data_IF_451522849496
#
_entry.id   IF_451522849496
#
_cell.length_a   1.000
_cell.length_b   1.000
_cell.length_c   1.000
_cell.angle_alpha   90.00
_cell.angle_beta   90.00
_cell.angle_gamma   90.00
#
_symmetry.space_group_name_H-M   'P 1'
#
loop_
_entity.id
_entity.type
_entity.pdbx_description
1 polymer ?
#
# COMPACT_ATOMS: atom_id res chain seq x y z
N UNK A 1 44.30 -5.80 9.64
CA UNK A 1 43.51 -4.57 10.24
C UNK A 1 43.01 -4.65 11.94
N UNK A 2 43.69 -3.60 12.20
CA UNK A 2 42.41 -2.88 13.84
C UNK A 2 41.26 -2.70 13.65
N UNK A 3 40.49 -3.84 14.39
CA UNK A 3 39.17 -3.95 14.62
C UNK A 3 39.09 -2.52 16.06
N UNK A 4 38.12 -1.44 15.53
CA UNK A 4 38.06 -0.78 16.58
C UNK A 4 36.33 -0.96 17.31
N UNK A 5 36.56 -0.81 18.71
CA UNK A 5 35.69 -1.22 19.67
C UNK A 5 35.15 -0.19 20.74
N UNK A 6 34.61 0.26 21.43
CA UNK A 6 34.11 1.06 22.39
C UNK A 6 33.82 0.26 23.55
N UNK A 7 34.91 0.13 24.87
CA UNK A 7 34.23 -0.25 25.80
C UNK A 7 33.54 0.60 26.98
N UNK A 8 32.66 -0.56 27.25
CA UNK A 8 31.43 0.11 28.57
C UNK A 8 32.16 1.53 29.02
N UNK A 9 33.27 1.44 29.44
CA UNK A 9 33.98 2.99 30.38
C UNK A 9 34.15 4.03 29.16
N UNK A 10 33.62 3.95 28.05
CA UNK A 10 33.73 5.15 26.90
C UNK A 10 34.86 5.12 26.04
N UNK A 11 35.79 4.08 26.40
CA UNK A 11 37.00 4.44 26.03
C UNK A 11 37.13 3.41 24.31
N UNK A 12 37.82 3.85 22.88
CA UNK A 12 38.04 3.28 22.12
C UNK A 12 39.23 2.71 21.99
N UNK A 13 39.01 0.97 22.02
CA UNK A 13 39.78 0.15 21.53
C UNK A 13 40.30 -0.15 20.16
N UNK A 14 41.70 -0.50 19.91
CA UNK A 14 42.05 -1.07 18.94
C UNK A 14 42.26 -2.51 18.85
N UNK A 15 41.79 -3.42 18.37
CA UNK A 15 42.16 -4.95 18.67
C UNK A 15 42.58 -5.18 17.55
N UNK A 16 43.83 -6.57 17.33
CA UNK A 16 44.59 -7.20 16.31
C UNK A 16 43.48 -8.15 15.93
N UNK A 17 42.96 -8.30 14.84
CA UNK A 17 42.44 -9.01 13.75
C UNK A 17 41.97 -10.50 14.17
N UNK A 18 43.21 -11.39 15.22
CA UNK A 18 43.30 -12.13 15.81
C UNK A 18 42.46 -12.64 17.12
N UNK A 19 41.92 -11.38 17.67
CA UNK A 19 41.13 -11.33 18.61
C UNK A 19 39.74 -11.16 17.99
N UNK A 20 38.95 -10.87 16.74
CA UNK A 20 37.71 -11.47 16.13
C UNK A 20 37.10 -12.47 16.87
N UNK A 21 35.91 -12.29 17.56
CA UNK A 21 35.02 -13.09 17.92
C UNK A 21 35.59 -13.50 19.65
N UNK A 22 36.51 -12.71 20.14
CA UNK A 22 36.96 -13.39 21.54
C UNK A 22 36.71 -11.85 21.98
N UNK A 23 37.11 -12.40 23.93
CA UNK A 23 36.94 -11.03 24.74
C UNK A 23 38.57 -10.54 25.08
N UNK A 24 38.99 -9.19 25.14
CA UNK A 24 40.07 -8.22 25.21
C UNK A 24 39.56 -7.39 26.45
N UNK A 25 40.65 -7.30 27.13
CA UNK A 25 40.44 -6.95 28.51
C UNK A 25 40.75 -5.00 28.02
N UNK A 26 39.82 -4.48 28.71
CA UNK A 26 39.97 -2.74 28.28
C UNK A 26 41.67 -2.57 28.88
N UNK A 27 42.64 -2.14 28.17
CA UNK A 27 43.79 -1.25 29.08
C UNK A 27 43.60 0.03 30.13
N UNK A 28 42.07 0.08 30.18
CA UNK A 28 42.03 1.15 31.22
C UNK A 28 40.80 0.80 32.40
N UNK A 29 39.89 0.58 32.08
CA UNK A 29 38.80 0.00 32.99
C UNK A 29 39.22 -1.77 33.67
N UNK A 30 40.35 -2.46 32.80
CA UNK A 30 40.30 -3.85 33.07
C UNK A 30 39.01 -4.97 32.45
N UNK A 31 38.22 -4.51 32.13
CA UNK A 31 37.14 -5.25 31.73
C UNK A 31 37.35 -5.83 30.64
N UNK A 32 36.17 -6.91 30.89
CA UNK A 32 36.35 -7.56 29.68
C UNK A 32 34.92 -7.47 28.25
N UNK A 33 35.55 -7.31 27.07
CA UNK A 33 34.75 -6.39 26.08
C UNK A 33 34.95 -7.50 25.00
N UNK A 34 33.69 -7.85 23.79
CA UNK A 34 33.56 -8.77 23.30
C UNK A 34 33.61 -8.10 22.00
N UNK A 35 34.68 -8.57 21.43
CA UNK A 35 35.22 -8.25 20.05
C UNK A 35 34.16 -8.79 18.57
N UNK A 36 33.23 -8.02 18.20
CA UNK A 36 32.77 -8.41 16.52
C UNK A 36 33.99 -9.55 16.14
N UNK A 37 33.08 -10.19 15.65
CA UNK A 37 33.90 -11.24 14.33
C UNK A 37 33.37 -10.25 13.36
N UNK A 38 34.11 -9.83 12.56
CA UNK A 38 33.66 -9.74 10.95
C UNK A 38 33.09 -10.58 10.31
N UNK A 39 32.00 -10.08 9.72
CA UNK A 39 30.67 -10.79 8.99
C UNK A 39 31.73 -10.64 7.96
N UNK A 40 31.98 -12.05 7.44
CA UNK A 40 32.51 -12.20 6.16
C UNK A 40 31.55 -12.18 5.18
N UNK A 41 31.36 -11.19 4.35
CA UNK A 41 30.85 -10.37 3.41
C UNK A 41 30.66 -12.01 2.40
N UNK A 42 30.11 -13.02 2.51
CA UNK A 42 30.26 -13.77 1.19
C UNK A 42 30.17 -13.60 -0.31
N UNK A 43 31.42 -12.80 -0.71
CA UNK A 43 30.77 -12.19 -1.67
C UNK A 43 31.46 -13.24 -3.45
N UNK A 44 31.72 -14.47 -2.89
CA UNK A 44 31.51 -16.15 -3.61
C UNK A 44 30.54 -16.24 -4.28
N UNK A 45 29.13 -15.79 -3.81
CA UNK A 45 27.65 -16.90 -4.45
C UNK A 45 26.87 -15.27 -5.41
N UNK A 46 27.69 -14.85 -6.24
CA UNK A 46 27.17 -13.69 -7.91
C UNK A 46 28.21 -14.17 -8.63
N UNK A 47 27.54 -15.56 -8.90
CA UNK A 47 27.85 -16.02 -10.73
C UNK A 47 27.13 -14.81 -11.38
N UNK A 48 27.87 -14.28 -12.15
CA UNK A 48 27.87 -13.44 -13.23
C UNK A 48 26.89 -14.16 -14.07
N UNK A 49 25.57 -13.40 -14.67
CA UNK A 49 24.80 -13.55 -15.65
C UNK A 49 25.07 -12.58 -16.47
N UNK A 50 26.97 -13.19 -17.15
CA UNK A 50 27.15 -12.46 -18.39
C UNK A 50 25.94 -12.99 -19.66
N UNK A 51 25.08 -12.85 -19.37
CA UNK A 51 23.46 -12.48 -20.69
C UNK A 51 22.60 -11.84 -20.68
N UNK A 52 23.38 -10.55 -20.05
CA UNK A 52 22.61 -9.31 -20.15
C UNK A 52 22.84 -8.60 -21.61
N UNK A 53 21.95 -9.06 -22.59
CA UNK A 53 21.86 -7.87 -23.90
C UNK A 53 21.96 -6.85 -23.28
N UNK A 54 22.61 -6.25 -24.45
CA UNK A 54 23.07 -4.84 -24.14
C UNK A 54 21.43 -4.22 -24.99
N UNK A 55 20.82 -3.71 -23.87
CA UNK A 55 19.30 -3.23 -24.65
C UNK A 55 19.94 -2.37 -24.22
N UNK A 56 20.20 -1.42 -26.20
CA UNK A 56 20.53 -0.24 -26.51
C UNK A 56 19.84 0.80 -25.82
N UNK A 57 19.90 1.52 -25.03
CA UNK A 57 19.43 2.87 -24.63
C UNK A 57 18.73 3.28 -25.03
N UNK A 58 17.20 2.88 -24.20
CA UNK A 58 15.85 2.80 -24.85
C UNK A 58 15.85 4.57 -25.07
N UNK A 59 16.12 5.41 -26.21
CA UNK A 59 16.01 7.06 -25.97
C UNK A 59 14.81 7.44 -24.83
N UNK A 60 15.40 7.98 -24.38
CA UNK A 60 14.41 9.09 -23.60
C UNK A 60 13.13 9.58 -24.72
N UNK A 61 11.55 9.40 -24.36
CA UNK A 61 10.99 9.62 -25.07
C UNK A 61 11.15 11.02 -25.91
N UNK A 62 11.32 11.45 -26.82
CA UNK A 62 11.37 13.16 -27.25
C UNK A 62 10.26 13.40 -26.89
N UNK A 63 9.78 14.89 -26.42
CA UNK A 63 8.63 15.27 -26.16
C UNK A 63 8.09 15.21 -27.45
N UNK A 64 7.08 14.72 -27.35
CA UNK A 64 6.47 14.11 -28.27
C UNK A 64 5.92 15.88 -28.94
N UNK A 65 6.42 16.72 -29.65
CA UNK A 65 5.61 17.82 -30.13
C UNK A 65 4.39 17.15 -30.41
N UNK A 66 3.47 18.35 -30.27
CA UNK A 66 2.04 18.18 -30.08
C UNK A 66 1.60 17.49 -31.47
N UNK A 67 0.87 16.41 -30.91
CA UNK A 67 0.38 15.68 -32.22
C UNK A 67 -0.74 16.58 -33.28
N UNK A 68 -0.05 16.75 -34.44
CA UNK A 68 -1.10 17.50 -35.32
C UNK A 68 -2.52 17.04 -35.95
N UNK A 69 -3.16 17.85 -35.50
CA UNK A 69 -4.74 17.87 -35.17
C UNK A 69 -4.75 16.94 -36.60
N UNK A 70 -5.57 15.94 -36.74
CA UNK A 70 -5.88 14.95 -38.23
C UNK A 70 -6.95 15.41 -39.17
N UNK A 71 -6.78 15.63 -40.29
CA UNK A 71 -7.77 16.42 -41.15
C UNK A 71 -9.22 15.67 -40.93
N UNK A 72 -9.30 14.70 -40.11
CA UNK A 72 -11.11 14.66 -39.87
C UNK A 72 -11.55 15.45 -38.70
N UNK A 73 -10.54 15.86 -37.71
CA UNK A 73 -10.57 17.19 -37.12
C UNK A 73 -10.87 18.84 -37.50
N UNK A 74 -10.32 18.61 -38.66
CA UNK A 74 -10.42 20.03 -39.19
C UNK A 74 -11.50 20.29 -39.88
N UNK A 75 -12.47 19.09 -40.09
CA UNK A 75 -13.64 19.10 -41.32
C UNK A 75 -15.00 19.28 -40.77
N UNK A 76 -14.73 19.31 -39.01
CA UNK A 76 -16.46 19.67 -37.83
C UNK A 76 -16.38 20.81 -37.61
N UNK A 77 -15.28 21.58 -38.10
CA UNK A 77 -15.31 23.51 -38.24
C UNK A 77 -16.10 24.22 -38.65
N UNK A 78 -16.86 23.90 -39.75
CA UNK A 78 -17.97 24.52 -40.47
C UNK A 78 -19.34 24.70 -40.04
N UNK A 79 -19.67 25.80 -39.86
CA UNK A 79 -21.19 26.60 -39.68
C UNK A 79 -22.17 25.10 -39.16
N UNK A 80 -21.87 24.76 -38.21
CA UNK A 80 -23.20 24.51 -37.63
C UNK A 80 -23.54 25.66 -36.12
N UNK A 81 -24.40 26.57 -36.97
CA UNK A 81 -24.75 27.64 -35.82
C UNK A 81 -24.94 27.20 -34.34
N UNK A 82 -24.45 27.72 -33.06
CA UNK A 82 -24.81 27.15 -31.85
C UNK A 82 -26.46 27.41 -31.67
N UNK A 83 -26.49 26.14 -32.22
CA UNK A 83 -28.69 26.17 -30.99
C UNK A 83 -27.91 26.18 -29.56
N UNK A 84 -28.12 27.56 -28.78
CA UNK A 84 -28.58 27.46 -27.41
C UNK A 84 -28.68 26.41 -26.55
N UNK A 85 -27.95 26.00 -26.36
CA UNK A 85 -27.81 24.62 -25.44
C UNK A 85 -26.94 25.23 -23.90
N UNK A 86 -27.35 26.02 -23.80
CA UNK A 86 -27.89 27.45 -22.47
C UNK A 86 -27.46 26.44 -21.34
N UNK A 87 -28.16 25.41 -21.77
CA UNK A 87 -28.78 24.36 -20.09
C UNK A 87 -27.58 23.27 -19.85
N UNK A 88 -26.70 22.99 -21.11
CA UNK A 88 -25.77 22.28 -20.57
C UNK A 88 -24.81 22.79 -19.53
N UNK A 89 -24.97 22.40 -17.98
CA UNK A 89 -25.12 23.13 -16.91
C UNK A 89 -23.36 22.61 -16.69
N UNK A 90 -22.33 23.48 -16.65
CA UNK A 90 -20.90 23.62 -16.61
C UNK A 90 -20.53 22.34 -15.64
N UNK A 91 -20.48 21.35 -16.39
CA UNK A 91 -20.04 20.00 -15.11
C UNK A 91 -18.98 20.68 -14.59
N UNK A 92 -18.96 20.92 -13.41
CA UNK A 92 -18.00 21.81 -12.73
C UNK A 92 -16.64 20.46 -12.76
N UNK A 93 -15.16 21.42 -12.24
CA UNK A 93 -14.31 20.42 -12.26
C UNK A 93 -13.97 19.68 -11.14
N UNK A 94 -15.16 20.09 -9.98
CA UNK A 94 -15.91 19.00 -9.01
C UNK A 94 -16.35 17.81 -9.51
N UNK A 95 -17.70 18.11 -10.60
CA UNK A 95 -18.15 16.63 -10.91
C UNK A 95 -17.18 16.22 -11.59
N UNK A 96 -16.52 16.69 -12.53
CA UNK A 96 -15.46 15.55 -12.96
C UNK A 96 -14.71 14.51 -12.43
N UNK A 97 -14.30 15.53 -11.25
CA UNK A 97 -13.34 14.78 -9.84
C UNK A 97 -14.26 13.58 -9.36
N UNK A 98 -15.61 13.81 -9.17
CA UNK A 98 -16.43 13.46 -8.44
C UNK A 98 -17.28 11.56 -9.45
N UNK A 99 -16.76 11.82 -10.42
CA UNK A 99 -17.01 10.39 -11.67
C UNK A 99 -16.22 9.74 -11.52
N UNK A 100 -17.24 8.65 -11.04
CA UNK A 100 -16.37 7.34 -10.69
C UNK A 100 -15.22 6.32 -11.54
N UNK A 101 -14.83 7.49 -12.74
CA UNK A 101 -13.91 7.09 -13.57
C UNK A 101 -12.49 8.02 -13.23
N UNK A 102 -12.45 8.16 -11.65
CA UNK A 102 -10.89 9.07 -11.53
C UNK A 102 -10.18 8.09 -11.02
N UNK A 103 -8.79 8.16 -11.68
CA UNK A 103 -7.55 7.60 -11.35
C UNK A 103 -6.93 8.15 -10.70
N UNK A 104 -6.03 7.52 -9.24
CA UNK A 104 -4.78 8.34 -9.10
C UNK A 104 -4.09 8.83 -9.58
N UNK A 105 -3.07 9.51 -8.94
CA UNK A 105 -1.87 10.18 -10.21
C UNK A 105 -1.05 9.17 -9.77
N UNK A 106 -1.17 8.42 -8.74
CA UNK A 106 0.11 7.16 -8.50
C UNK A 106 -0.70 6.01 -8.39
N UNK A 107 -1.37 5.10 -9.53
CA UNK A 107 -2.26 4.26 -9.29
C UNK A 107 -1.68 3.46 -8.89
N UNK A 108 -1.63 2.32 -7.64
CA UNK A 108 -1.49 1.18 -7.30
C UNK A 108 -1.05 0.04 -8.49
N UNK A 109 -1.65 0.02 -9.23
CA UNK A 109 -2.10 -0.74 -10.52
C UNK A 109 -1.22 -2.05 -9.63
N UNK A 110 -2.15 -2.72 -8.85
CA UNK A 110 -1.94 -3.94 -8.41
C UNK A 110 -3.08 -5.22 -8.97
N UNK A 111 -2.69 -6.27 -9.46
CA UNK A 111 -3.78 -7.52 -9.12
C UNK A 111 -3.75 -7.94 -8.15
N UNK A 112 -5.04 -7.98 -7.47
CA UNK A 112 -4.41 -8.96 -6.31
C UNK A 112 -4.99 -10.18 -6.66
N UNK A 113 -4.41 -11.25 -6.02
CA UNK A 113 -4.71 -12.34 -5.93
C UNK A 113 -5.36 -13.18 -4.66
N UNK A 114 -6.79 -12.87 -4.78
CA UNK A 114 -7.41 -13.17 -4.13
C UNK A 114 -7.58 -14.79 -3.07
N UNK A 115 -7.08 -15.93 -3.84
CA UNK A 115 -6.93 -16.88 -2.91
C UNK A 115 -5.52 -16.70 -1.63
N UNK A 116 -5.16 -15.96 -2.29
CA UNK A 116 -3.33 -15.86 -1.47
C UNK A 116 -4.05 -14.48 -0.63
N UNK A 117 -4.87 -13.34 -0.62
CA UNK A 117 -5.52 -12.70 -0.15
C UNK A 117 -6.53 -13.11 1.18
N UNK A 118 -7.07 -13.83 0.53
CA UNK A 118 -8.09 -15.05 1.49
C UNK A 118 -7.83 -15.91 2.70
N UNK A 119 -6.92 -16.51 1.96
CA UNK A 119 -5.68 -17.00 3.22
C UNK A 119 -5.31 -16.38 4.08
N UNK A 120 -4.57 -15.32 3.59
CA UNK A 120 -4.41 -14.56 4.68
C UNK A 120 -4.75 -13.57 6.12
N UNK A 121 -6.26 -13.20 5.51
CA UNK A 121 -6.70 -12.36 5.72
C UNK A 121 -8.66 -13.23 5.84
N UNK A 122 -8.97 -13.89 6.08
CA UNK A 122 -9.58 -14.93 5.87
C UNK A 122 -10.89 -14.83 6.21
N UNK A 123 -11.36 -13.78 7.64
CA UNK A 123 -12.11 -13.82 8.97
C UNK A 123 -13.33 -13.07 8.74
N UNK A 124 -13.02 -11.64 7.75
CA UNK A 124 -14.65 -11.69 6.73
C UNK A 124 -15.13 -12.12 6.18
N UNK A 125 -14.44 -12.76 5.05
CA UNK A 125 -14.58 -13.38 4.00
C UNK A 125 -15.27 -14.93 4.38
N UNK A 126 -15.01 -15.14 5.19
CA UNK A 126 -15.41 -16.60 5.80
C UNK A 126 -16.54 -16.61 6.81
N UNK A 127 -17.20 -15.46 7.70
CA UNK A 127 -17.95 -15.00 7.99
C UNK A 127 -19.26 -15.07 7.42
N UNK A 128 -18.88 -14.34 5.82
CA UNK A 128 -19.63 -13.59 4.85
C UNK A 128 -20.58 -15.21 4.57
N UNK A 129 -19.62 -15.90 3.83
CA UNK A 129 -19.38 -17.31 3.41
C UNK A 129 -20.37 -18.35 3.96
N UNK A 130 -19.96 -18.72 5.51
CA UNK A 130 -21.03 -19.34 6.26
C UNK A 130 -22.16 -18.80 5.88
N UNK A 131 -22.59 -17.84 6.87
CA UNK A 131 -23.80 -17.00 6.86
C UNK A 131 -24.73 -17.61 5.37
N UNK A 132 -24.23 -17.36 4.35
CA UNK A 132 -24.67 -18.01 3.03
C UNK A 132 -24.80 -19.00 3.04
N UNK A 133 -23.75 -20.06 3.40
CA UNK A 133 -24.14 -21.43 3.58
C UNK A 133 -25.15 -21.67 4.22
N UNK A 134 -25.30 -21.06 5.72
CA UNK A 134 -26.61 -21.00 6.76
C UNK A 134 -27.60 -20.85 5.74
N UNK A 135 -27.91 -20.05 5.09
CA UNK A 135 -29.22 -19.34 4.81
C UNK A 135 -29.49 -20.43 3.63
N UNK A 136 -28.54 -21.03 2.73
CA UNK A 136 -29.07 -21.95 1.72
C UNK A 136 -29.28 -23.07 2.19
N UNK A 137 -28.36 -23.65 3.55
CA UNK A 137 -29.07 -24.74 3.90
C UNK A 137 -30.38 -25.06 4.49
N UNK A 138 -31.08 -24.33 5.22
CA UNK A 138 -32.26 -23.49 5.48
C UNK A 138 -33.10 -23.28 4.67
N UNK A 139 -32.50 -23.18 3.39
CA UNK A 139 -33.60 -22.58 2.00
C UNK A 139 -33.86 -24.28 1.79
N UNK A 140 -32.95 -24.90 1.58
CA UNK A 140 -32.79 -26.31 0.84
C UNK A 140 -33.69 -26.87 2.09
N UNK A 141 -33.40 -26.63 3.02
CA UNK A 141 -34.46 -27.87 4.31
C UNK A 141 -35.73 -27.25 4.29
N UNK A 142 -36.33 -26.12 4.39
CA UNK A 142 -37.56 -25.48 4.16
C UNK A 142 -38.46 -26.23 3.02
N UNK A 143 -37.38 -26.01 1.71
CA UNK A 143 -38.02 -26.68 0.42
C UNK A 143 -38.90 -28.18 0.27
N UNK A 144 -37.96 -28.36 1.27
CA UNK A 144 -37.82 -29.96 1.13
C UNK A 144 -39.11 -30.51 2.18
N UNK A 145 -39.37 -29.58 3.16
CA UNK A 145 -40.07 -30.02 3.83
C UNK A 145 -41.98 -29.82 3.47
N UNK A 146 -43.02 -30.55 4.33
CA UNK A 146 -44.39 -30.86 3.87
C UNK A 146 -44.88 -29.22 3.61
N UNK A 147 -44.62 -28.36 4.03
CA UNK A 147 -44.79 -27.27 4.00
C UNK A 147 -44.39 -26.06 2.82
N UNK A 148 -43.55 -26.93 2.07
CA UNK A 148 -42.02 -25.98 1.29
C UNK A 148 -42.00 -25.06 0.47
N UNK A 149 -43.02 -24.93 0.33
CA UNK A 149 -43.35 -23.82 -1.06
C UNK A 149 -42.73 -21.98 -1.03
N UNK A 150 -43.07 -21.36 0.07
CA UNK A 150 -42.83 -20.21 0.21
C UNK A 150 -42.61 -19.49 1.30
N UNK A 151 -41.78 -20.42 2.34
CA UNK A 151 -40.57 -19.65 3.71
C UNK A 151 -38.76 -20.44 2.94
N UNK A 152 -39.16 -21.46 1.80
CA UNK A 152 -37.78 -21.64 1.58
C UNK A 152 -36.96 -21.02 0.23
N UNK A 153 -37.85 -20.52 -0.46
CA UNK A 153 -37.68 -19.46 -1.20
C UNK A 153 -36.45 -17.86 -1.05
N UNK A 154 -37.33 -17.47 0.02
CA UNK A 154 -36.64 -16.22 1.00
C UNK A 154 -35.56 -16.88 1.18
N UNK A 155 -35.18 -17.76 1.88
CA UNK A 155 -33.74 -18.11 2.40
C UNK A 155 -33.38 -18.23 1.30
N UNK A 156 -33.12 -19.42 0.72
CA UNK A 156 -32.60 -19.19 -0.83
C UNK A 156 -31.86 -18.22 -1.35
N UNK A 157 -32.86 -17.20 -1.50
CA UNK A 157 -32.28 -15.72 -1.92
C UNK A 157 -31.40 -14.90 -1.58
N UNK A 158 -31.77 -14.92 -0.05
CA UNK A 158 -31.08 -14.21 0.91
C UNK A 158 -29.28 -14.82 1.11
N UNK A 159 -29.25 -16.43 0.59
CA UNK A 159 -28.32 -17.17 0.47
C UNK A 159 -27.42 -16.73 -0.59
N UNK A 160 -28.19 -16.74 -1.95
CA UNK A 160 -27.74 -16.48 -2.78
C UNK A 160 -27.07 -14.63 -2.89
N UNK A 161 -28.13 -13.78 -2.18
CA UNK A 161 -28.06 -12.32 -2.01
C UNK A 161 -26.58 -12.15 -1.36
N UNK A 162 -26.10 -12.57 -0.27
CA UNK A 162 -25.05 -12.59 0.68
C UNK A 162 -23.86 -13.34 -0.39
N UNK A 163 -23.94 -14.45 -0.92
CA UNK A 163 -22.62 -14.60 -1.74
C UNK A 163 -22.27 -13.29 -2.95
N UNK A 164 -23.72 -12.96 -3.55
CA UNK A 164 -23.51 -11.48 -4.50
C UNK A 164 -22.76 -10.49 -3.88
N UNK A 165 -22.98 -10.16 -2.14
CA UNK A 165 -22.43 -8.97 -1.74
C UNK A 165 -20.78 -9.43 -1.63
N UNK A 166 -20.67 -10.51 -1.37
CA UNK A 166 -19.43 -11.33 -0.86
C UNK A 166 -18.31 -10.72 -2.30
N UNK A 167 -19.32 -11.31 -3.36
CA UNK A 167 -17.97 -11.08 -5.06
C UNK A 167 -18.10 -9.63 -5.42
N UNK A 168 -18.74 -8.82 -5.17
CA UNK A 168 -18.92 -7.49 -5.14
C UNK A 168 -17.95 -6.70 -4.32
N UNK A 169 -17.91 -6.89 -3.35
CA UNK A 169 -16.57 -6.40 -1.96
C UNK A 169 -15.39 -6.78 -2.66
N UNK A 170 -15.32 -7.92 -3.18
CA UNK A 170 -14.08 -8.86 -3.92
C UNK A 170 -13.58 -7.82 -4.65
N UNK A 171 -14.41 -7.70 -6.20
CA UNK A 171 -14.42 -7.30 -7.00
C UNK A 171 -14.29 -6.02 -7.11
N UNK A 172 -14.93 -4.82 -5.58
CA UNK A 172 -14.85 -3.74 -5.68
C UNK A 172 -13.23 -3.51 -4.69
N UNK A 173 -12.74 -4.47 -3.92
CA UNK A 173 -11.62 -4.29 -3.38
C UNK A 173 -10.57 -4.10 -4.37
N UNK A 174 -10.73 -5.38 -5.33
CA UNK A 174 -9.82 -5.59 -6.54
C UNK A 174 -9.28 -4.34 -7.59
N UNK A 175 -10.74 -3.71 -7.45
CA UNK A 175 -10.32 -2.38 -8.54
C UNK A 175 -9.78 -1.61 -7.45
N UNK A 176 -10.02 -1.50 -6.37
CA UNK A 176 -9.26 -0.13 -5.48
C UNK A 176 -7.58 -0.53 -5.72
N UNK A 177 -7.09 -1.73 -5.52
CA UNK A 177 -5.75 -2.08 -5.80
C UNK A 177 -5.29 -1.75 -6.87
N UNK A 178 -6.01 -1.82 -7.73
CA UNK A 178 -5.68 -1.15 -9.63
C UNK A 178 -5.54 0.13 -9.40
N UNK A 179 -6.61 0.97 -8.88
CA UNK A 179 -7.03 2.42 -9.27
C UNK A 179 -6.72 3.59 -7.91
N UNK A 180 -6.72 2.50 -7.13
CA UNK A 180 -6.15 3.35 -5.74
C UNK A 180 -4.90 4.37 -5.66
N UNK A 181 -4.97 5.21 -4.96
CA UNK A 181 -2.91 5.80 -4.57
C UNK A 181 -2.28 4.70 -4.15
N UNK A 182 -1.02 4.68 -4.66
CA UNK A 182 -0.15 3.99 -3.94
C UNK A 182 0.28 5.17 -2.72
N UNK A 183 0.64 4.57 -2.07
CA UNK A 183 1.29 5.51 -0.77
C UNK A 183 2.41 4.80 -0.45
N UNK A 184 3.31 5.67 0.49
CA UNK A 184 4.53 5.05 1.33
C UNK A 184 4.43 4.40 2.53
N UNK A 185 4.40 3.10 2.83
CA UNK A 185 4.37 2.49 4.22
C UNK A 185 5.83 2.34 4.95
N UNK A 186 5.63 1.72 6.29
CA UNK A 186 6.86 1.35 7.03
C UNK A 186 6.27 0.46 8.10
N UNK A 187 7.06 -1.06 8.44
CA UNK A 187 6.87 -2.01 8.81
C UNK A 187 6.98 -0.84 10.38
N UNK A 188 6.32 -0.68 11.45
CA UNK A 188 6.42 -0.10 12.85
C UNK A 188 6.72 -0.51 14.33
N UNK A 189 6.43 -2.09 13.79
CA UNK A 189 6.18 -2.97 14.66
C UNK A 189 5.93 -4.58 14.26
N UNK A 190 6.64 -5.05 13.37
CA UNK A 190 6.72 -6.26 12.86
C UNK A 190 5.87 -7.40 14.01
N UNK A 191 6.15 -7.48 14.81
CA UNK A 191 5.41 -8.29 16.40
C UNK A 191 4.36 -8.38 16.01
N UNK A 192 3.64 -6.83 16.37
CA UNK A 192 2.31 -6.81 16.55
C UNK A 192 1.90 -6.42 15.08
N UNK A 193 2.40 -6.46 14.09
CA UNK A 193 2.15 -6.40 12.82
C UNK A 193 1.65 -5.17 12.35
N UNK A 194 2.53 -4.23 13.03
CA UNK A 194 1.66 -2.43 12.69
C UNK A 194 2.63 -2.26 11.99
N UNK A 195 1.46 -1.58 10.40
CA UNK A 195 2.23 -0.83 9.35
C UNK A 195 1.76 1.00 9.74
N UNK A 196 3.02 1.67 9.14
CA UNK A 196 1.97 3.41 9.01
C UNK A 196 2.12 3.28 7.33
N UNK A 197 1.21 3.86 7.22
CA UNK A 197 1.00 4.56 5.90
C UNK A 197 0.62 6.11 5.85
N UNK A 198 1.59 7.11 5.05
CA UNK A 198 1.06 8.42 4.80
C UNK A 198 0.47 8.76 3.83
N UNK A 199 -0.05 9.44 3.64
CA UNK A 199 -1.30 10.43 2.74
C UNK A 199 -1.64 11.92 3.01
N UNK A 200 -1.68 12.40 1.81
CA UNK A 200 -2.55 13.84 2.30
C UNK A 200 -4.07 13.18 1.77
N UNK A 201 -4.62 13.97 2.62
CA UNK A 201 -6.21 13.61 2.50
C UNK A 201 -7.01 15.24 1.30
N UNK A 202 -5.82 15.75 0.93
CA UNK A 202 -6.93 17.33 0.40
C UNK A 202 -7.35 16.23 -1.20
N UNK A 203 -8.53 17.19 -0.93
CA UNK A 203 -9.26 16.59 -2.20
C UNK A 203 -9.50 17.46 -3.80
N UNK A 204 -8.15 18.45 -3.52
CA UNK A 204 -7.82 19.62 -4.46
C UNK A 204 -8.60 20.72 -4.16
N UNK A 205 -8.71 20.90 -3.32
CA UNK A 205 -9.37 22.16 -2.91
C UNK A 205 -9.28 22.69 -1.45
N UNK A 206 -8.58 21.81 -0.81
CA UNK A 206 -8.74 22.56 0.76
C UNK A 206 -6.60 23.04 1.05
N UNK A 207 -6.54 23.00 2.10
CA UNK A 207 -5.23 22.86 2.83
C UNK A 207 -4.66 21.31 2.39
N UNK A 208 -3.58 21.37 2.39
CA UNK A 208 -3.04 20.28 2.47
C UNK A 208 -3.06 19.40 4.19
N UNK A 209 -3.51 18.36 4.02
CA UNK A 209 -4.64 17.25 5.08
C UNK A 209 -3.47 16.18 5.09
N UNK A 210 -2.24 16.38 5.36
CA UNK A 210 -1.07 15.02 5.71
C UNK A 210 -1.81 14.23 7.41
N UNK A 211 -1.62 12.86 7.05
CA UNK A 211 -2.06 11.97 8.15
C UNK A 211 -1.02 10.70 7.91
N UNK A 212 -0.62 10.36 9.31
CA UNK A 212 -0.27 9.02 9.52
C UNK A 212 -1.12 7.85 9.46
N UNK A 213 -1.38 7.25 9.00
CA UNK A 213 -2.42 6.33 9.96
C UNK A 213 -1.71 4.58 10.09
N UNK A 214 -1.51 4.19 11.21
CA UNK A 214 -0.89 2.73 12.05
C UNK A 214 -2.29 1.89 11.60
N UNK A 215 -2.14 0.66 11.01
CA UNK A 215 -3.05 -0.60 10.67
C UNK A 215 -2.40 -1.58 11.43
N UNK A 216 -3.39 -2.69 11.29
CA UNK A 216 -2.79 -3.71 11.74
C UNK A 216 -2.65 -4.65 10.41
N UNK A 217 -1.71 -5.36 9.90
CA UNK A 217 -1.83 -6.54 8.79
C UNK A 217 -0.98 -7.90 9.57
N UNK A 218 -0.96 -9.09 9.26
CA UNK A 218 -0.47 -10.57 9.23
C UNK A 218 0.81 -10.74 8.52
N UNK A 219 1.62 -9.61 9.06
CA UNK A 219 3.34 -9.85 8.03
C UNK A 219 4.26 -10.77 8.50
N UNK A 220 3.48 -11.75 9.21
CA UNK A 220 4.53 -13.39 8.77
C UNK A 220 4.41 -13.97 7.40
N UNK A 221 3.45 -13.87 6.39
CA UNK A 221 2.93 -14.42 5.09
C UNK A 221 2.94 -13.35 4.19
N UNK A 222 3.63 -12.88 4.25
CA UNK A 222 3.50 -11.61 2.75
C UNK A 222 4.71 -12.00 1.59
N UNK A 223 4.37 -11.66 0.94
CA UNK A 223 5.21 -11.99 -0.43
C UNK A 223 6.66 -11.04 -0.22
N UNK A 224 7.59 -11.93 -0.20
CA UNK A 224 8.91 -11.18 -0.20
C UNK A 224 9.64 -12.11 1.44
N UNK A 225 8.73 -12.57 2.09
CA UNK A 225 9.63 -13.12 3.44
C UNK A 225 8.61 -12.33 4.74
N UNK A 226 9.28 -12.70 5.99
CA UNK A 226 8.43 -12.09 7.05
C UNK A 226 9.08 -11.01 7.20
N UNK A 227 8.21 -9.73 7.60
CA UNK A 227 8.44 -8.29 7.75
C UNK A 227 9.87 -8.27 9.00
N UNK A 228 10.11 -7.04 9.06
CA UNK A 228 10.98 -6.64 10.16
C UNK A 228 11.08 -5.09 10.46
N UNK A 229 11.09 -4.67 11.40
CA UNK A 229 10.93 -3.19 11.83
C UNK A 229 11.79 -2.29 10.69
N UNK A 230 11.29 -0.80 10.55
CA UNK A 230 11.52 -0.28 9.11
C UNK A 230 11.63 -0.72 7.85
N UNK A 231 11.13 -1.80 7.82
CA UNK A 231 10.97 -2.52 6.48
C UNK A 231 10.28 -1.45 5.38
N UNK A 232 10.43 -0.73 4.42
CA UNK A 232 9.87 -0.26 3.47
C UNK A 232 8.66 -1.16 2.86
N UNK A 233 7.60 -0.51 2.74
CA UNK A 233 6.57 -1.26 2.52
C UNK A 233 5.98 -0.11 0.99
N UNK A 234 5.01 -1.08 0.03
CA UNK A 234 4.00 0.29 -0.51
C UNK A 234 2.95 -0.20 -0.16
N UNK A 235 1.72 0.90 0.06
CA UNK A 235 0.72 0.27 0.24
C UNK A 235 -0.52 1.12 -1.16
N UNK A 236 -1.69 0.20 -0.74
CA UNK A 236 -2.51 1.05 -1.76
C UNK A 236 -3.68 1.79 -0.65
N UNK A 237 -4.27 2.85 -0.53
CA UNK A 237 -4.98 3.42 0.10
C UNK A 237 -6.64 3.41 -0.87
N UNK A 238 -7.45 3.36 0.15
CA UNK A 238 -9.00 3.45 -0.27
C UNK A 238 -9.34 4.89 0.66
N UNK A 239 -10.11 5.65 0.40
CA UNK A 239 -10.00 6.63 0.99
C UNK A 239 -11.50 7.09 1.19
N UNK A 240 -12.20 7.40 2.51
CA UNK A 240 -13.30 7.11 2.95
C UNK A 240 -13.91 8.76 3.70
N UNK A 241 -15.05 9.20 3.65
CA UNK A 241 -15.23 10.25 4.18
C UNK A 241 -16.35 11.05 3.37
N UNK A 242 -16.62 12.66 4.06
CA UNK A 242 -17.91 13.29 3.37
C UNK A 242 -16.33 14.34 2.15
N UNK A 243 -16.55 14.05 1.10
CA UNK A 243 -16.04 14.83 -0.13
C UNK A 243 -15.85 16.01 -0.10
N UNK A 244 -17.18 16.94 0.64
CA UNK A 244 -17.74 18.17 0.37
C UNK A 244 -17.00 19.10 1.80
N UNK A 245 -16.46 18.37 2.51
CA UNK A 245 -15.39 18.78 3.59
C UNK A 245 -14.04 19.51 3.16
N UNK A 246 -14.02 19.37 1.65
CA UNK A 246 -12.33 19.57 0.92
C UNK A 246 -11.29 18.57 1.68
N UNK A 247 -11.57 18.10 2.02
CA UNK A 247 -10.60 16.75 2.34
C UNK A 247 -11.41 15.11 2.68
N UNK A 248 -10.79 14.07 2.97
CA UNK A 248 -11.08 12.84 2.80
C UNK A 248 -11.22 12.90 4.48
N UNK A 249 -11.90 12.17 5.26
CA UNK A 249 -11.62 11.82 6.73
C UNK A 249 -11.02 11.19 7.17
N UNK A 250 -10.77 9.94 6.60
CA UNK A 250 -9.81 8.77 6.73
C UNK A 250 -9.45 8.12 5.08
N UNK A 251 -8.55 7.26 5.66
CA UNK A 251 -7.87 6.31 4.44
C UNK A 251 -7.60 4.99 5.16
N UNK A 252 -7.58 4.05 3.86
CA UNK A 252 -7.80 2.54 4.65
C UNK A 252 -6.22 1.93 3.93
N UNK A 253 -4.46 1.69 4.22
CA UNK A 253 -3.78 1.47 3.35
C UNK A 253 -3.90 0.20 3.30
N UNK A 254 -3.43 -0.56 2.01
CA UNK A 254 -3.26 -1.90 2.14
C UNK A 254 -2.36 -2.42 1.73
N UNK A 255 -1.38 -2.91 2.74
CA UNK A 255 0.13 -3.68 2.03
C UNK A 255 0.27 -4.34 1.12
N UNK A 256 0.98 -3.81 -0.13
CA UNK A 256 0.97 -4.65 -1.32
C UNK A 256 1.16 -5.94 -1.51
N UNK A 257 2.33 -6.32 -0.58
CA UNK A 257 2.63 -7.11 0.22
C UNK A 257 1.85 -8.75 0.22
N UNK A 258 0.59 -8.51 0.74
CA UNK A 258 -0.58 -8.97 0.94
C UNK A 258 -1.71 -9.44 0.03
N UNK A 259 -1.45 -8.76 -0.90
CA UNK A 259 -2.53 -8.74 -1.94
C UNK A 259 -2.07 -9.72 -2.99
N UNK A 260 -0.44 -9.65 -3.76
CA UNK A 260 0.03 -10.67 -4.80
C UNK A 260 1.33 -11.09 -3.91
N UNK A 261 1.03 -11.99 -4.90
CA UNK A 261 2.50 -13.07 -5.14
C UNK A 261 3.20 -12.52 -5.85
N UNK A 262 3.14 -11.34 -6.86
CA UNK A 262 4.03 -11.06 -7.60
C UNK A 262 5.61 -9.78 -7.22
N UNK A 263 6.12 -10.81 -7.23
CA UNK A 263 7.82 -9.94 -6.53
C UNK A 263 7.66 -8.55 -7.62
N UNK A 264 7.62 -8.67 -8.84
CA UNK A 264 7.89 -7.91 -9.61
C UNK A 264 6.91 -6.66 -9.21
N UNK A 265 6.10 -6.31 -9.40
CA UNK A 265 4.75 -5.39 -9.22
C UNK A 265 4.60 -5.20 -7.45
N UNK A 266 4.92 -5.80 -6.52
CA UNK A 266 5.69 -4.93 -5.57
C UNK A 266 6.57 -4.30 -5.27
N UNK A 267 7.99 -4.82 -5.86
CA UNK A 267 9.07 -3.68 -6.50
C UNK A 267 8.41 -2.99 -7.24
N UNK A 268 8.14 -2.93 -8.14
CA UNK A 268 7.15 -1.97 -9.01
C UNK A 268 6.27 -0.63 -8.13
N UNK A 269 5.49 -0.86 -7.24
CA UNK A 269 5.34 -0.16 -6.25
C UNK A 269 5.76 1.00 -5.77
N UNK A 270 6.87 -0.03 -5.09
CA UNK A 270 7.76 0.45 -4.11
C UNK A 270 8.77 1.61 -5.37
N UNK A 271 9.08 1.81 -5.99
CA UNK A 271 10.00 2.59 -7.13
C UNK A 271 8.79 3.31 -7.62
N UNK A 272 7.60 3.85 -7.28
CA UNK A 272 6.82 5.12 -7.56
C UNK A 272 7.28 6.08 -6.40
N UNK A 273 7.85 5.58 -5.47
CA UNK A 273 8.07 6.70 -4.28
C UNK A 273 9.55 7.31 -4.55
N UNK A 274 9.24 8.55 -4.53
CA UNK A 274 10.50 9.52 -4.26
C UNK A 274 11.13 9.28 -3.23
N UNK A 275 12.05 10.04 -3.22
CA UNK A 275 13.07 9.83 -1.80
C UNK A 275 12.48 10.77 -0.91
N UNK A 276 11.48 11.74 -1.41
CA UNK A 276 10.46 13.22 -0.76
C UNK A 276 9.22 12.56 -0.21
N UNK A 277 8.35 11.53 -1.03
CA UNK A 277 7.92 10.47 -0.21
C UNK A 277 8.05 9.91 0.94
N UNK A 278 9.32 9.36 1.08
CA UNK A 278 9.99 9.01 2.01
C UNK A 278 10.48 9.96 3.51
N UNK A 279 11.03 10.61 2.85
CA UNK A 279 11.30 11.75 3.81
C UNK A 279 9.75 12.28 4.76
N UNK A 280 8.87 12.69 3.83
CA UNK A 280 7.44 12.71 4.72
C UNK A 280 6.66 11.94 5.29
N UNK A 281 6.99 10.86 5.12
CA UNK A 281 6.34 9.26 5.92
C UNK A 281 7.46 9.27 7.13
N UNK A 282 8.46 9.31 6.97
CA UNK A 282 9.36 9.64 8.51
C UNK A 282 9.34 10.64 9.32
N UNK A 283 9.25 11.74 8.69
CA UNK A 283 8.66 13.49 9.35
C UNK A 283 7.44 13.01 10.08
N UNK A 284 6.62 12.73 9.35
CA UNK A 284 5.08 12.56 9.73
C UNK A 284 5.59 11.37 10.94
N UNK A 285 6.18 10.43 10.93
CA UNK A 285 6.14 9.41 11.83
C UNK A 285 6.96 9.24 13.22
N UNK A 286 7.75 10.94 13.62
CA UNK A 286 8.25 11.76 14.58
C UNK A 286 7.22 12.26 15.78
N UNK A 287 5.98 12.42 14.91
CA UNK A 287 4.74 13.08 15.11
C UNK A 287 3.84 12.45 15.80
N UNK A 288 4.11 10.74 15.51
CA UNK A 288 2.78 10.14 15.88
C UNK A 288 3.79 9.27 17.25
N UNK A 289 2.97 9.39 18.10
CA UNK A 289 3.03 8.97 19.56
C UNK A 289 3.36 7.48 19.86
N UNK A 290 4.65 7.04 20.47
CA UNK A 290 4.96 6.00 20.90
C UNK A 290 4.73 5.10 22.48
N UNK A 291 4.59 4.31 22.70
CA UNK A 291 4.80 3.16 21.80
C UNK A 291 3.10 3.30 20.45
N UNK A 292 3.42 2.86 19.14
CA UNK A 292 2.57 2.78 18.30
C UNK A 292 1.58 1.87 18.50
N UNK A 293 0.31 2.36 17.87
CA UNK A 293 -0.77 1.46 17.76
C UNK A 293 -1.44 1.73 16.82
N UNK A 294 -2.73 0.81 16.92
CA UNK A 294 -3.57 1.06 15.51
C UNK A 294 -3.81 2.45 15.39
N UNK A 295 -4.16 3.35 15.22
CA UNK A 295 -4.99 5.08 14.90
C UNK A 295 -4.14 5.95 13.61
N UNK A 296 -4.97 7.25 13.22
CA UNK A 296 -4.81 8.28 12.62
C UNK A 296 -4.53 9.13 13.25
N UNK A 297 -3.20 9.88 12.92
CA UNK A 297 -2.89 11.24 13.31
C UNK A 297 -2.43 12.00 11.88
N UNK A 298 -3.06 13.46 12.80
CA UNK A 298 -2.73 14.58 11.50
C UNK A 298 -1.05 14.77 11.72
N UNK A 299 -0.04 15.34 10.76
CA UNK A 299 0.81 15.35 10.88
C UNK A 299 1.47 16.79 10.01
N UNK A 300 2.82 17.05 10.12
CA UNK A 300 3.30 18.02 9.40
C UNK A 300 2.41 19.49 9.20
N UNK A 301 1.42 19.47 10.35
CA UNK A 301 0.65 21.36 10.28
C UNK A 301 1.71 22.44 10.08
N UNK A 302 3.00 22.12 10.90
CA UNK A 302 3.91 23.40 10.58
C UNK A 302 4.38 23.60 8.83
N UNK A 303 4.48 22.53 8.12
CA UNK A 303 4.90 22.60 6.05
C UNK A 303 4.10 23.82 5.87
N UNK A 304 2.97 24.41 5.92
CA UNK A 304 2.62 25.59 5.48
C UNK A 304 2.84 26.93 5.74
N UNK A 305 3.73 26.97 7.31
CA UNK A 305 4.30 28.58 7.29
C UNK A 305 5.58 29.04 7.23
N UNK A 306 6.49 27.70 6.23
CA UNK A 306 7.63 28.24 5.25
C UNK A 306 7.72 28.48 4.25
#
# INVERSE_FOLDING_TARGET
>A
MPISVTCPCGKKLNAPDTLAGKRAKCPVCKELVEIPEPLEVIEDEIEFIDDAEVIDEVPLPKPRAARPKSRAQQIGEHDSEPEDRSDATERTALDRKLSGDTQASNPGNVKVDVLFTFLNYPTGTLVMVAIACVLLGLGAWFFMGPNGGKSGSGFLALGVGTLGICAWGWYTFSRNMIYGCANPGVVVDAEKGLVAGITDLDCGIGKEHWVVKITWHPLSKMTGGPAQDGMRVGTVATYMGDPSKGHWETFEPWVVNFVTRDKKRVKKVLSTFSARDWALLNEGLREVPTPYKPGQWRVLEDLDEQ
#
